data_IF_970383468460
#
_entry.id   IF_970383468460
#
_cell.length_a   1.000
_cell.length_b   1.000
_cell.length_c   1.000
_cell.angle_alpha   90.00
_cell.angle_beta   90.00
_cell.angle_gamma   90.00
#
_symmetry.space_group_name_H-M   'P 1'
#
loop_
_entity.id
_entity.type
_entity.pdbx_description
1 polymer ?
#
# COMPACT_ATOMS: atom_id res chain seq x y z
N UNK A 1 -59.50 6.58 -46.80
CA UNK A 1 -59.22 8.74 -46.77
C UNK A 1 -58.47 8.83 -45.90
N UNK A 2 -57.76 10.28 -46.26
CA UNK A 2 -56.51 10.80 -45.32
C UNK A 2 -55.10 10.17 -45.59
N UNK A 3 -54.38 11.18 -45.98
CA UNK A 3 -53.40 10.98 -46.65
C UNK A 3 -52.39 12.03 -45.35
N UNK A 4 -51.53 11.36 -45.38
CA UNK A 4 -50.64 12.38 -44.65
C UNK A 4 -49.45 12.82 -45.09
N UNK A 5 -48.88 14.21 -46.14
CA UNK A 5 -47.83 14.66 -46.41
C UNK A 5 -46.79 14.66 -44.65
N UNK A 6 -45.75 14.33 -44.80
CA UNK A 6 -44.55 15.22 -44.17
C UNK A 6 -43.36 14.94 -44.72
N UNK A 7 -42.72 15.36 -45.75
CA UNK A 7 -41.95 16.73 -45.85
C UNK A 7 -40.20 16.17 -45.68
N UNK A 8 -39.21 16.11 -46.79
CA UNK A 8 -38.12 15.59 -46.65
C UNK A 8 -37.67 16.99 -46.04
N UNK A 9 -36.60 17.40 -45.36
CA UNK A 9 -35.63 17.98 -45.33
C UNK A 9 -34.43 17.32 -44.76
N UNK A 10 -33.39 17.29 -45.49
CA UNK A 10 -31.90 17.15 -45.16
C UNK A 10 -31.26 18.26 -43.96
N UNK A 11 -30.75 17.91 -43.06
CA UNK A 11 -29.68 18.61 -42.46
C UNK A 11 -28.67 17.82 -41.88
N UNK A 12 -27.97 17.92 -42.80
CA UNK A 12 -26.06 17.68 -42.47
C UNK A 12 -25.76 18.55 -41.19
N UNK A 13 -25.61 18.16 -40.06
CA UNK A 13 -24.46 19.32 -39.08
C UNK A 13 -23.83 17.47 -38.29
N UNK A 14 -22.32 17.36 -39.10
CA UNK A 14 -21.43 17.11 -38.24
C UNK A 14 -21.13 17.48 -36.85
N UNK A 15 -21.18 16.83 -36.08
CA UNK A 15 -20.10 17.08 -34.67
C UNK A 15 -19.68 15.66 -34.54
N UNK A 16 -18.34 15.82 -35.06
CA UNK A 16 -17.65 14.82 -34.92
C UNK A 16 -16.76 15.55 -33.60
N UNK A 17 -17.42 15.05 -32.60
CA UNK A 17 -16.63 14.71 -31.39
C UNK A 17 -15.74 14.34 -31.24
N UNK A 18 -14.28 14.71 -31.68
CA UNK A 18 -13.02 13.40 -31.56
C UNK A 18 -12.56 14.03 -30.39
N UNK A 19 -13.51 13.01 -29.81
CA UNK A 19 -12.55 12.69 -28.20
C UNK A 19 -11.46 12.92 -28.12
N UNK A 20 -10.93 13.86 -27.49
CA UNK A 20 -9.12 13.67 -27.17
C UNK A 20 -8.42 12.82 -26.69
N UNK A 21 -8.84 11.04 -27.69
CA UNK A 21 -8.00 9.99 -26.90
C UNK A 21 -6.70 10.92 -26.63
N UNK A 22 -6.63 10.78 -24.64
CA UNK A 22 -6.01 11.30 -24.18
C UNK A 22 -4.65 9.81 -23.72
N UNK A 23 -4.00 9.46 -25.11
CA UNK A 23 -2.69 8.58 -25.49
C UNK A 23 -2.14 8.76 -23.93
N UNK A 24 -2.28 8.15 -22.66
CA UNK A 24 -1.05 8.03 -21.59
C UNK A 24 0.02 7.99 -22.38
N UNK A 25 1.25 9.00 -22.01
CA UNK A 25 2.60 8.83 -22.81
C UNK A 25 3.02 7.30 -22.16
N UNK A 26 3.64 6.30 -22.88
CA UNK A 26 4.33 5.39 -22.32
C UNK A 26 4.70 5.28 -20.93
N UNK A 27 5.50 6.28 -20.59
CA UNK A 27 6.32 6.51 -19.03
C UNK A 27 5.30 6.52 -18.34
N UNK A 28 3.86 7.06 -18.36
CA UNK A 28 3.08 7.32 -17.54
C UNK A 28 2.21 5.83 -17.22
N UNK A 29 2.12 5.29 -18.24
CA UNK A 29 1.53 4.20 -18.62
C UNK A 29 2.17 2.46 -17.24
N UNK A 30 3.36 2.68 -17.82
CA UNK A 30 4.60 2.04 -17.29
C UNK A 30 4.48 2.01 -15.60
N UNK A 31 4.65 3.57 -15.15
CA UNK A 31 5.11 3.96 -13.69
C UNK A 31 3.40 3.54 -13.10
N UNK A 32 2.11 3.53 -13.35
CA UNK A 32 1.44 3.30 -11.92
C UNK A 32 1.34 1.49 -12.80
N UNK A 33 1.22 0.71 -13.60
CA UNK A 33 1.41 -0.68 -13.55
C UNK A 33 2.83 -0.76 -12.19
N UNK A 34 3.94 -0.68 -12.85
CA UNK A 34 5.11 -0.34 -11.66
C UNK A 34 4.38 -0.39 -10.02
N UNK A 35 3.52 0.50 -9.95
CA UNK A 35 3.62 1.20 -8.47
C UNK A 35 2.29 0.19 -8.45
N UNK A 36 1.18 -0.49 -9.52
CA UNK A 36 0.03 -1.91 -8.37
C UNK A 36 1.13 -2.62 -8.76
N UNK A 37 1.64 -3.20 -8.58
CA UNK A 37 2.86 -4.31 -8.83
C UNK A 37 3.23 -4.56 -7.70
N UNK A 38 4.38 -3.16 -7.37
CA UNK A 38 4.85 -3.27 -5.77
C UNK A 38 3.61 -3.50 -5.07
N UNK A 39 2.87 -2.07 -5.17
CA UNK A 39 1.59 -2.35 -4.27
C UNK A 39 0.87 -4.13 -3.46
N UNK A 40 0.66 -4.36 -4.73
CA UNK A 40 -0.06 -5.80 -4.62
C UNK A 40 1.37 -6.52 -3.83
N UNK A 41 2.15 -6.60 -4.44
CA UNK A 41 3.18 -7.32 -3.55
C UNK A 41 3.55 -6.95 -2.21
N UNK A 42 3.09 -5.77 -1.85
CA UNK A 42 3.65 -5.30 -0.35
C UNK A 42 2.46 -5.64 0.48
N UNK A 43 0.83 -5.55 -0.54
CA UNK A 43 -0.10 -5.87 0.83
C UNK A 43 0.12 -7.51 1.12
N UNK A 44 -0.05 -8.29 -0.02
CA UNK A 44 0.37 -9.98 0.02
C UNK A 44 1.43 -10.32 1.54
N UNK A 45 3.05 -9.81 0.99
CA UNK A 45 3.88 -9.75 1.86
C UNK A 45 3.31 -8.89 3.67
N UNK A 46 2.54 -8.05 3.77
CA UNK A 46 1.89 -7.74 4.73
C UNK A 46 1.37 -8.93 5.39
N UNK A 47 -0.40 -9.20 4.67
CA UNK A 47 -0.91 -10.09 4.94
C UNK A 47 -0.42 -11.56 5.70
N UNK A 48 0.76 -11.91 4.61
CA UNK A 48 1.19 -13.51 4.62
C UNK A 48 1.99 -13.02 6.37
N UNK A 49 2.49 -12.00 6.74
CA UNK A 49 3.59 -11.62 7.42
C UNK A 49 5.17 -12.23 6.68
N UNK A 50 5.30 -11.87 5.80
CA UNK A 50 6.42 -12.18 4.29
C UNK A 50 7.40 -11.05 4.84
N UNK A 51 8.93 -11.06 4.25
CA UNK A 51 9.55 -9.89 3.99
C UNK A 51 8.89 -9.54 2.57
N UNK A 52 8.77 -7.92 2.59
CA UNK A 52 9.39 -7.59 0.95
C UNK A 52 10.14 -7.67 0.51
N UNK A 53 10.04 -7.79 -1.24
CA UNK A 53 11.23 -7.37 -2.12
C UNK A 53 12.30 -6.56 -1.61
N UNK A 54 12.03 -5.60 -0.64
CA UNK A 54 12.87 -4.67 -0.62
C UNK A 54 13.45 -4.75 1.00
N UNK A 55 13.34 -5.62 1.33
CA UNK A 55 14.02 -5.88 3.12
C UNK A 55 15.40 -5.75 3.82
N UNK A 56 15.21 -4.82 4.62
CA UNK A 56 16.87 -5.07 5.71
C UNK A 56 16.58 -5.54 7.16
N UNK A 57 17.25 -6.86 7.26
CA UNK A 57 17.77 -6.93 8.73
C UNK A 57 18.32 -6.27 9.11
N UNK A 58 18.40 -5.80 10.74
CA UNK A 58 18.96 -5.19 11.47
C UNK A 58 19.10 -5.87 13.12
N UNK A 59 20.35 -5.49 13.28
CA UNK A 59 20.61 -6.51 14.56
C UNK A 59 21.04 -5.36 15.74
N UNK A 60 20.69 -6.02 16.82
CA UNK A 60 21.18 -5.19 18.28
C UNK A 60 20.87 -3.94 18.24
N UNK A 61 19.44 -3.11 16.75
CA UNK A 61 19.04 -1.90 17.91
C UNK A 61 17.78 -2.30 19.06
N UNK A 62 17.50 -0.93 19.71
CA UNK A 62 16.89 -0.47 20.80
C UNK A 62 15.00 -0.97 20.38
N UNK A 63 15.29 -0.29 18.74
CA UNK A 63 13.92 0.22 17.70
C UNK A 63 14.43 0.04 16.47
N UNK A 64 13.21 -0.38 15.77
CA UNK A 64 12.98 0.17 14.04
C UNK A 64 13.25 1.55 14.04
N UNK A 65 13.35 2.00 12.92
CA UNK A 65 13.09 3.71 12.83
C UNK A 65 11.72 3.44 11.96
N UNK A 66 11.35 4.62 12.51
CA UNK A 66 9.76 5.17 11.70
C UNK A 66 9.54 5.15 10.29
N UNK A 67 10.79 5.94 9.68
CA UNK A 67 10.93 5.85 8.52
C UNK A 67 11.64 4.74 7.52
N UNK A 68 11.78 4.76 6.31
CA UNK A 68 12.28 3.48 5.72
C UNK A 68 12.36 3.60 3.95
N UNK A 69 12.56 2.54 3.25
CA UNK A 69 12.32 2.96 1.61
C UNK A 69 10.92 3.00 1.61
N UNK A 70 10.20 3.18 0.59
CA UNK A 70 8.58 3.11 -0.04
C UNK A 70 8.28 1.39 -0.22
N UNK A 71 7.86 1.26 0.14
CA UNK A 71 7.38 -0.47 0.01
C UNK A 71 8.18 -1.24 0.12
N UNK A 72 8.85 -1.00 1.72
CA UNK A 72 9.87 -2.17 2.15
C UNK A 72 9.66 -2.47 3.84
N UNK A 73 10.25 -3.87 4.12
CA UNK A 73 10.24 -4.31 5.57
C UNK A 73 11.39 -4.41 5.93
N UNK A 74 11.62 -4.35 7.69
CA UNK A 74 12.65 -4.43 8.21
C UNK A 74 12.77 -5.22 9.68
N UNK A 75 13.87 -6.05 9.57
CA UNK A 75 13.50 -6.84 10.65
C UNK A 75 14.54 -6.49 11.40
N UNK A 76 14.08 -6.60 13.06
CA UNK A 76 14.93 -6.68 13.91
C UNK A 76 14.92 -7.64 14.46
N UNK A 77 16.33 -7.85 14.82
CA UNK A 77 16.67 -8.75 15.38
C UNK A 77 17.59 -8.91 16.72
N UNK A 78 17.22 -9.75 17.72
CA UNK A 78 18.13 -9.33 18.81
C UNK A 78 18.54 -10.63 19.67
N UNK A 79 19.97 -10.78 19.55
CA UNK A 79 20.91 -12.04 19.97
C UNK A 79 20.65 -13.06 18.83
N UNK A 80 19.95 -13.08 17.81
CA UNK A 80 20.08 -13.87 16.75
C UNK A 80 17.94 -14.26 16.50
N UNK A 81 17.69 -13.89 17.45
CA UNK A 81 15.96 -13.61 17.67
C UNK A 81 15.46 -12.72 17.05
N UNK A 82 14.59 -12.63 15.86
CA UNK A 82 13.70 -12.26 14.94
C UNK A 82 12.62 -11.67 16.25
N UNK A 83 12.45 -10.59 16.67
CA UNK A 83 11.39 -10.14 17.80
C UNK A 83 10.33 -8.81 17.14
N UNK A 84 10.81 -8.26 16.06
CA UNK A 84 9.87 -7.07 15.33
C UNK A 84 10.34 -7.61 13.70
N UNK A 85 9.02 -7.33 13.01
CA UNK A 85 9.01 -7.02 11.57
C UNK A 85 8.64 -5.98 11.28
N UNK A 86 8.57 -4.73 11.08
CA UNK A 86 8.21 -3.45 10.34
C UNK A 86 8.43 -2.96 8.57
N UNK A 87 6.49 -3.06 7.82
CA UNK A 87 6.99 -2.65 6.97
C UNK A 87 6.45 -0.70 6.80
N UNK A 88 7.07 -0.49 5.77
CA UNK A 88 6.77 1.18 5.44
C UNK A 88 5.75 1.30 3.80
N UNK A 89 5.28 2.38 4.29
CA UNK A 89 3.92 2.35 2.79
C UNK A 89 5.07 3.06 1.81
N UNK A 90 4.41 3.21 0.92
CA UNK A 90 4.89 4.33 -0.59
C UNK A 90 5.46 5.26 0.15
N UNK A 91 5.27 5.47 1.22
CA UNK A 91 5.80 7.33 1.43
C UNK A 91 7.02 6.73 2.07
N UNK A 92 7.23 5.92 2.62
CA UNK A 92 8.35 5.40 3.70
C UNK A 92 8.40 5.39 5.06
N UNK A 93 6.97 5.44 5.31
CA UNK A 93 6.13 5.70 6.84
C UNK A 93 6.00 4.25 7.28
N UNK A 94 6.32 4.23 8.58
CA UNK A 94 5.84 2.96 9.35
C UNK A 94 4.40 2.83 9.25
N UNK A 95 3.62 1.73 9.01
CA UNK A 95 2.64 1.22 8.40
C UNK A 95 2.22 0.03 9.21
N UNK A 96 2.38 -0.35 9.59
CA UNK A 96 2.78 -1.91 10.01
C UNK A 96 3.52 -2.46 11.20
N UNK A 97 3.58 -2.82 12.28
CA UNK A 97 4.63 -3.98 12.92
C UNK A 97 3.85 -5.16 13.24
N UNK A 98 4.86 -6.42 13.30
CA UNK A 98 4.81 -7.39 13.77
C UNK A 98 5.17 -7.90 14.56
N UNK A 99 4.78 -8.18 15.75
CA UNK A 99 5.64 -8.17 16.95
C UNK A 99 5.88 -9.81 17.05
N UNK A 100 7.19 -10.24 17.25
CA UNK A 100 7.20 -12.04 17.34
C UNK A 100 7.39 -12.03 19.39
N UNK A 101 7.70 -11.20 19.66
CA UNK A 101 7.44 -11.12 21.20
C UNK A 101 6.41 -9.97 22.38
N UNK A 102 6.47 -10.55 23.28
CA UNK A 102 5.61 -9.85 24.45
C UNK A 102 6.56 -8.53 24.55
N UNK A 103 7.44 -7.99 24.47
CA UNK A 103 8.33 -7.16 24.59
C UNK A 103 8.81 -6.92 26.28
N UNK A 104 8.32 -8.02 26.69
CA UNK A 104 8.42 -7.66 28.38
C UNK A 104 7.13 -7.88 28.98
N UNK A 105 5.70 -7.36 28.58
CA UNK A 105 4.81 -6.93 28.99
C UNK A 105 3.82 -7.84 28.70
N UNK A 106 3.40 -9.14 29.13
CA UNK A 106 2.78 -10.15 28.73
C UNK A 106 1.06 -10.06 28.90
N UNK A 107 1.27 -8.94 30.07
CA UNK A 107 -0.30 -8.40 30.31
C UNK A 107 -1.09 -7.22 29.19
N UNK A 108 -0.08 -6.99 28.75
CA UNK A 108 -0.99 -5.81 27.82
C UNK A 108 -0.46 -6.45 25.94
N UNK A 109 0.48 -7.33 26.08
CA UNK A 109 0.77 -8.45 25.31
C UNK A 109 0.84 -10.09 25.14
N UNK A 110 -0.43 -10.11 25.50
CA UNK A 110 -0.58 -11.66 26.06
C UNK A 110 -0.18 -12.88 24.87
N UNK A 111 -0.73 -12.43 23.55
CA UNK A 111 -0.33 -13.00 22.40
C UNK A 111 0.52 -12.63 21.50
N UNK A 112 1.41 -14.01 20.88
CA UNK A 112 2.18 -13.99 20.06
C UNK A 112 2.61 -14.78 18.93
N UNK A 113 2.81 -14.16 17.75
CA UNK A 113 2.93 -12.88 17.63
C UNK A 113 1.41 -12.20 17.14
N UNK A 114 1.69 -10.76 17.18
CA UNK A 114 0.63 -9.98 17.63
C UNK A 114 0.65 -8.60 16.31
N UNK A 115 -0.40 -7.85 15.58
CA UNK A 115 0.20 -6.92 14.44
C UNK A 115 0.06 -5.43 15.34
N UNK A 116 0.41 -4.71 15.05
CA UNK A 116 0.28 -3.03 14.98
C UNK A 116 -0.06 -2.39 14.12
N UNK A 117 -1.26 -1.71 13.74
CA UNK A 117 -1.09 -0.72 12.63
C UNK A 117 -0.72 0.96 12.92
N UNK A 118 0.34 1.61 12.26
CA UNK A 118 0.77 2.89 12.66
C UNK A 118 -0.86 4.10 11.63
N UNK A 119 -0.97 4.98 12.74
CA UNK A 119 -1.90 5.72 12.46
C UNK A 119 -1.19 7.01 12.53
N UNK A 120 -0.25 7.46 11.67
CA UNK A 120 0.00 9.17 11.99
C UNK A 120 -0.45 10.13 12.55
N UNK A 121 -1.94 10.00 12.33
CA UNK A 121 -2.73 10.97 12.88
C UNK A 121 -2.96 10.86 15.25
N UNK A 122 -2.66 9.63 14.89
CA UNK A 122 -2.84 9.82 16.45
C UNK A 122 -1.50 9.77 17.45
N UNK A 123 -1.63 10.08 18.93
CA UNK A 123 -0.21 10.00 19.63
C UNK A 123 -0.63 9.38 20.72
N UNK A 124 0.80 8.15 20.70
CA UNK A 124 1.52 7.85 19.67
C UNK A 124 0.76 6.89 18.00
N UNK A 125 1.34 7.27 17.36
CA UNK A 125 0.81 7.07 15.93
C UNK A 125 0.83 5.25 15.60
N UNK A 126 1.64 4.61 16.50
CA UNK A 126 1.40 3.24 16.62
C UNK A 126 0.40 2.66 17.46
N UNK A 127 -1.08 1.88 16.94
CA UNK A 127 -1.65 1.02 17.86
C UNK A 127 -1.70 0.15 18.78
N UNK A 128 -2.71 -0.27 19.30
CA UNK A 128 -2.87 -1.56 20.22
C UNK A 128 -2.43 -2.55 19.12
N UNK A 129 -1.83 -4.09 20.05
CA UNK A 129 -2.01 -5.05 19.10
C UNK A 129 -3.15 -6.00 19.32
N UNK A 130 -3.37 -6.49 17.92
CA UNK A 130 -4.34 -7.42 17.42
C UNK A 130 -4.13 -8.64 17.17
#
# INVERSE_FOLDING_TARGET
MKRIFALFFTVAMLFGAVLPTLTPNTAQATGLTLYMYLLERYEDAKEEGEETDNHEVVDDKRVLPTKGDSFSSKDLVKKGELVQRRYYDHTGKADMDIDYTNHGNPKEHPKVPHRHDWNWKNTPPRGDGY
#
